data_IF_718948251833
#
_entry.id   IF_718948251833
#
_cell.length_a   1.000
_cell.length_b   1.000
_cell.length_c   1.000
_cell.angle_alpha   90.00
_cell.angle_beta   90.00
_cell.angle_gamma   90.00
#
_symmetry.space_group_name_H-M   'P 1'
#
loop_
_entity.id
_entity.type
_entity.pdbx_description
1 polymer ?
#
# COMPACT_ATOMS: atom_id res chain seq x y z
N UNK A 1 0.15 -11.03 -68.34
CA UNK A 1 0.72 -11.89 -66.61
C UNK A 1 0.92 -10.61 -66.22
N UNK A 2 1.62 -9.80 -66.29
CA UNK A 2 1.22 -8.69 -65.23
C UNK A 2 0.23 -8.07 -64.23
N UNK A 3 -0.86 -8.13 -64.78
CA UNK A 3 -2.17 -7.56 -64.37
C UNK A 3 -2.70 -9.08 -63.17
N UNK A 4 -2.09 -10.49 -63.65
CA UNK A 4 -2.48 -11.44 -62.54
C UNK A 4 -1.82 -11.38 -61.12
N UNK A 5 -0.31 -10.79 -61.31
CA UNK A 5 0.74 -11.03 -60.28
C UNK A 5 0.06 -9.82 -59.60
N UNK A 6 -0.07 -8.21 -60.05
CA UNK A 6 -0.89 -7.87 -58.77
C UNK A 6 -1.75 -7.91 -58.22
N UNK A 7 -3.37 -8.63 -58.91
CA UNK A 7 -4.13 -9.03 -57.94
C UNK A 7 -3.46 -10.08 -56.75
N UNK A 8 -2.60 -10.81 -56.81
CA UNK A 8 -2.12 -11.97 -55.78
C UNK A 8 -1.08 -10.88 -54.88
N UNK A 9 -0.52 -10.16 -55.43
CA UNK A 9 0.33 -9.49 -54.26
C UNK A 9 -0.90 -8.45 -53.58
N UNK A 10 -1.79 -7.66 -53.79
CA UNK A 10 -2.50 -7.51 -53.51
C UNK A 10 -3.40 -8.25 -51.85
N UNK A 11 -3.49 -9.47 -52.21
CA UNK A 11 -4.70 -10.99 -51.75
C UNK A 11 -3.47 -10.55 -50.25
N UNK A 12 -2.53 -10.99 -50.61
CA UNK A 12 -0.98 -10.92 -49.44
C UNK A 12 -0.87 -9.84 -48.38
N UNK A 13 -1.53 -8.74 -49.31
CA UNK A 13 -1.16 -7.57 -48.34
C UNK A 13 -3.02 -7.61 -46.83
N UNK A 14 -3.84 -8.12 -47.37
CA UNK A 14 -5.06 -8.50 -46.60
C UNK A 14 -4.70 -9.52 -45.83
N UNK A 15 -3.92 -10.25 -45.50
CA UNK A 15 -3.91 -11.44 -44.25
C UNK A 15 -4.04 -10.27 -42.38
N UNK A 16 -3.96 -9.34 -42.35
CA UNK A 16 -4.24 -8.55 -41.26
C UNK A 16 -4.57 -8.46 -40.32
N UNK A 17 -5.59 -9.20 -40.09
CA UNK A 17 -6.64 -9.74 -39.29
C UNK A 17 -7.00 -11.05 -38.59
N UNK A 18 -5.72 -11.85 -38.69
CA UNK A 18 -5.44 -13.37 -37.73
C UNK A 18 -5.17 -12.93 -36.13
N UNK A 19 -4.99 -11.99 -35.59
CA UNK A 19 -4.73 -11.59 -34.43
C UNK A 19 -5.41 -10.70 -33.52
N UNK A 20 -6.78 -10.44 -34.07
CA UNK A 20 -7.73 -9.53 -33.56
C UNK A 20 -8.70 -11.07 -32.41
N UNK A 21 -8.59 -10.67 -31.53
CA UNK A 21 -9.22 -11.26 -29.99
C UNK A 21 -10.22 -10.44 -29.56
N UNK A 22 -11.78 -10.74 -29.87
CA UNK A 22 -12.83 -10.19 -29.48
C UNK A 22 -12.95 -9.95 -28.04
N UNK A 23 -13.45 -8.26 -27.44
CA UNK A 23 -13.58 -7.32 -26.08
C UNK A 23 -14.66 -8.77 -25.28
N UNK A 24 -14.96 -9.20 -26.00
CA UNK A 24 -16.27 -10.56 -25.19
C UNK A 24 -16.19 -11.67 -25.19
N UNK A 25 -15.05 -12.39 -25.36
CA UNK A 25 -13.53 -13.61 -25.78
C UNK A 25 -12.94 -13.10 -24.12
N UNK A 26 -13.18 -11.87 -23.95
CA UNK A 26 -11.89 -12.04 -22.80
C UNK A 26 -12.90 -12.01 -21.29
N UNK A 27 -12.10 -12.16 -20.29
CA UNK A 27 -12.75 -12.15 -19.08
C UNK A 27 -11.77 -11.26 -18.12
N UNK A 28 -11.93 -10.24 -18.41
CA UNK A 28 -11.09 -9.15 -17.72
C UNK A 28 -11.05 -9.56 -16.08
N UNK A 29 -9.77 -9.34 -15.68
CA UNK A 29 -9.55 -9.75 -14.06
C UNK A 29 -9.12 -8.33 -13.70
N UNK A 30 -9.90 -7.89 -12.73
CA UNK A 30 -9.56 -6.51 -11.95
C UNK A 30 -8.88 -7.02 -10.97
N UNK A 31 -9.38 -7.79 -9.85
CA UNK A 31 -8.52 -7.93 -8.61
C UNK A 31 -8.21 -9.36 -8.55
N UNK A 32 -7.01 -9.74 -7.66
CA UNK A 32 -6.39 -11.20 -7.13
C UNK A 32 -6.33 -10.82 -5.83
N UNK A 33 -6.92 -12.02 -5.42
CA UNK A 33 -6.49 -12.02 -3.86
C UNK A 33 -5.83 -13.68 -3.84
N UNK A 34 -4.93 -13.65 -2.54
CA UNK A 34 -3.99 -14.52 -2.92
C UNK A 34 -4.13 -15.06 -1.49
N UNK A 35 -4.41 -16.31 -0.76
CA UNK A 35 -4.68 -16.81 0.89
C UNK A 35 -3.87 -18.13 0.80
N UNK A 36 -3.45 -18.77 1.70
CA UNK A 36 -3.43 -20.06 2.00
C UNK A 36 -3.92 -21.06 0.98
N UNK A 37 -3.91 -22.35 0.61
CA UNK A 37 -4.30 -23.22 0.94
C UNK A 37 -5.25 -23.95 1.59
N UNK A 38 -6.15 -24.33 1.35
CA UNK A 38 -6.75 -25.12 2.33
C UNK A 38 -6.65 -26.58 3.07
N UNK A 39 -5.62 -26.89 2.11
CA UNK A 39 -4.93 -28.49 2.53
C UNK A 39 -3.30 -27.82 2.96
N UNK A 40 -2.90 -26.86 2.68
CA UNK A 40 -1.73 -26.75 3.53
C UNK A 40 -1.34 -25.55 4.38
N UNK A 41 -1.15 -25.58 5.31
CA UNK A 41 -1.04 -24.60 6.53
C UNK A 41 0.57 -23.71 6.02
N UNK A 42 1.10 -23.72 4.59
CA UNK A 42 2.27 -23.28 3.90
C UNK A 42 3.55 -23.39 5.25
N UNK A 43 4.76 -24.88 5.08
CA UNK A 43 5.66 -25.03 5.79
C UNK A 43 6.37 -23.86 5.66
N UNK A 44 7.05 -23.40 6.95
CA UNK A 44 7.86 -22.50 7.48
C UNK A 44 9.44 -22.26 6.19
N UNK A 45 9.74 -21.19 5.71
CA UNK A 45 10.41 -21.26 4.46
C UNK A 45 12.16 -21.69 5.08
N UNK A 46 12.16 -21.92 6.22
CA UNK A 46 13.80 -22.03 6.72
C UNK A 46 14.68 -23.19 5.85
N UNK A 47 13.84 -24.62 5.91
CA UNK A 47 14.36 -25.50 5.77
C UNK A 47 13.48 -26.11 4.18
N UNK A 48 12.56 -25.56 3.39
CA UNK A 48 11.77 -26.61 2.18
C UNK A 48 12.82 -26.88 1.45
N UNK A 49 13.17 -27.69 0.85
CA UNK A 49 14.15 -28.14 -0.04
C UNK A 49 12.87 -28.93 -0.99
N UNK A 50 12.77 -28.37 -2.17
CA UNK A 50 12.07 -28.80 -3.15
C UNK A 50 11.72 -30.59 -3.70
N UNK A 51 11.26 -31.26 -2.66
CA UNK A 51 10.85 -32.98 -2.97
C UNK A 51 9.66 -32.96 -3.88
N UNK A 52 9.71 -33.78 -4.83
CA UNK A 52 8.65 -34.71 -5.67
C UNK A 52 7.22 -34.62 -5.04
N UNK A 53 7.42 -34.88 -3.49
CA UNK A 53 5.74 -34.56 -3.02
C UNK A 53 5.83 -32.95 -2.22
N UNK A 54 6.50 -32.36 -2.39
CA UNK A 54 6.13 -30.67 -2.40
C UNK A 54 5.55 -30.23 -3.63
N UNK A 55 6.22 -30.75 -4.67
CA UNK A 55 5.73 -30.35 -5.97
C UNK A 55 3.77 -30.59 -5.80
N UNK A 56 3.50 -31.73 -5.52
CA UNK A 56 2.48 -32.45 -5.80
C UNK A 56 1.23 -31.77 -4.57
N UNK A 57 1.66 -30.88 -3.40
CA UNK A 57 1.08 -30.13 -2.47
C UNK A 57 0.34 -28.67 -3.00
N UNK A 58 -1.14 -28.31 -3.05
CA UNK A 58 -1.49 -26.94 -3.46
C UNK A 58 -1.34 -26.25 -2.19
N UNK A 59 -0.57 -25.06 -2.49
CA UNK A 59 0.49 -24.40 -1.16
C UNK A 59 -0.78 -23.08 -1.39
N UNK A 60 -1.13 -22.34 -2.27
CA UNK A 60 -2.29 -20.98 -2.67
C UNK A 60 -3.61 -21.40 -3.13
N UNK A 61 -4.06 -20.38 -2.65
CA UNK A 61 -5.87 -20.36 -3.37
C UNK A 61 -5.53 -19.18 -3.78
N UNK A 62 -5.64 -18.99 -5.09
CA UNK A 62 -6.07 -17.93 -5.44
C UNK A 62 -7.74 -17.01 -6.08
N UNK A 63 -7.99 -16.39 -5.49
CA UNK A 63 -9.58 -15.54 -6.30
C UNK A 63 -8.95 -14.87 -7.12
N UNK A 64 -9.49 -14.87 -8.73
CA UNK A 64 -9.36 -14.21 -9.41
C UNK A 64 -11.26 -13.42 -9.36
N UNK A 65 -10.92 -12.18 -9.42
CA UNK A 65 -12.49 -11.03 -9.67
C UNK A 65 -12.54 -10.82 -11.21
N UNK A 66 -13.33 -11.36 -12.08
CA UNK A 66 -13.95 -11.34 -12.96
C UNK A 66 -14.86 -10.17 -13.45
N UNK A 67 -14.78 -8.86 -14.00
CA UNK A 67 -15.74 -8.12 -14.18
C UNK A 67 -16.77 -8.65 -15.53
N UNK A 68 -17.87 -8.07 -15.33
CA UNK A 68 -19.03 -8.54 -16.52
C UNK A 68 -19.23 -6.88 -16.71
N UNK A 69 -18.88 -6.65 -18.12
CA UNK A 69 -18.93 -5.44 -18.43
C UNK A 69 -20.29 -5.32 -18.42
N UNK A 70 -21.21 -5.98 -19.34
CA UNK A 70 -22.59 -6.47 -19.67
C UNK A 70 -23.30 -5.60 -18.38
N UNK A 71 -23.16 -6.22 -17.21
CA UNK A 71 -23.76 -5.91 -16.04
C UNK A 71 -23.17 -4.44 -15.41
N UNK A 72 -22.42 -4.36 -15.95
CA UNK A 72 -22.02 -2.31 -15.18
C UNK A 72 -23.00 -1.60 -16.30
N UNK A 73 -23.01 -1.67 -17.85
CA UNK A 73 -23.83 -0.77 -18.36
C UNK A 73 -25.51 -1.13 -18.03
N UNK A 74 -25.68 -0.18 -17.36
CA UNK A 74 -27.29 0.26 -16.45
C UNK A 74 -28.16 -0.17 -17.93
N UNK A 75 -28.67 -0.88 -17.92
CA UNK A 75 -30.08 -0.99 -19.34
C UNK A 75 -31.57 -0.52 -18.40
N UNK A 76 -31.49 0.97 -18.94
CA UNK A 76 -33.58 1.50 -17.38
C UNK A 76 -34.17 0.60 -18.21
N UNK A 77 -34.75 -0.50 -17.53
CA UNK A 77 -35.83 -0.59 -17.27
C UNK A 77 -35.65 -2.34 -16.37
N UNK A 78 -36.76 -1.82 -15.62
CA UNK A 78 -37.10 -3.35 -14.68
C UNK A 78 -36.43 -4.09 -13.49
N UNK A 79 -36.11 -3.17 -12.31
CA UNK A 79 -34.98 -3.38 -11.10
C UNK A 79 -35.37 -4.82 -10.35
N UNK A 80 -35.93 -5.84 -11.34
CA UNK A 80 -35.70 -7.11 -10.79
C UNK A 80 -35.45 -8.36 -11.51
N UNK A 81 -34.40 -7.77 -11.78
CA UNK A 81 -32.52 -9.05 -11.86
C UNK A 81 -31.47 -7.86 -11.66
N UNK A 82 -30.62 -7.41 -11.14
CA UNK A 82 -29.47 -6.95 -11.20
C UNK A 82 -28.46 -8.36 -10.97
N UNK A 83 -27.88 -8.13 -12.15
CA UNK A 83 -26.61 -9.01 -12.24
C UNK A 83 -25.40 -8.94 -11.72
N UNK A 84 -25.12 -9.66 -11.11
CA UNK A 84 -23.88 -9.35 -10.12
C UNK A 84 -22.69 -9.22 -11.23
N UNK A 85 -22.55 -7.21 -11.09
CA UNK A 85 -20.89 -7.04 -12.32
C UNK A 85 -19.91 -7.86 -12.24
N UNK A 86 -19.34 -8.55 -11.04
CA UNK A 86 -18.36 -9.50 -11.42
C UNK A 86 -18.43 -10.90 -10.68
N UNK A 87 -17.66 -11.76 -10.83
CA UNK A 87 -17.61 -13.13 -10.48
C UNK A 87 -16.09 -13.45 -9.99
N UNK A 88 -16.41 -13.81 -8.62
CA UNK A 88 -15.32 -14.74 -8.31
C UNK A 88 -15.06 -15.99 -8.38
N UNK A 89 -13.97 -16.45 -8.94
CA UNK A 89 -13.11 -17.65 -9.50
C UNK A 89 -12.13 -17.83 -8.49
N UNK A 90 -12.20 -19.17 -7.62
CA UNK A 90 -10.92 -19.35 -6.90
C UNK A 90 -10.41 -21.12 -6.99
N UNK A 91 -9.09 -20.91 -7.45
CA UNK A 91 -8.02 -21.76 -7.84
C UNK A 91 -7.21 -22.60 -7.07
N UNK A 92 -6.98 -23.63 -6.74
CA UNK A 92 -5.38 -23.47 -5.66
C UNK A 92 -4.62 -24.33 -6.73
N UNK A 93 -3.61 -24.31 -5.84
CA UNK A 93 -2.24 -25.03 -6.68
C UNK A 93 -1.32 -24.74 -5.95
N UNK A 94 0.04 -25.48 -6.75
CA UNK A 94 1.58 -25.21 -6.02
C UNK A 94 1.92 -23.73 -6.56
N UNK A 95 2.03 -23.53 -7.39
CA UNK A 95 2.61 -21.87 -8.14
C UNK A 95 1.57 -21.27 -9.08
N UNK A 96 1.77 -19.79 -8.78
CA UNK A 96 1.03 -18.82 -9.69
C UNK A 96 1.25 -19.04 -11.22
N UNK A 97 2.18 -19.79 -11.63
CA UNK A 97 1.93 -19.94 -13.29
C UNK A 97 0.86 -21.23 -13.36
N UNK A 98 0.77 -22.14 -12.02
CA UNK A 98 -0.11 -23.21 -12.92
C UNK A 98 -1.50 -23.01 -12.22
N UNK A 99 -1.70 -22.38 -11.23
CA UNK A 99 -3.03 -21.65 -10.99
C UNK A 99 -3.67 -20.58 -12.19
N UNK A 100 -3.31 -19.57 -12.51
CA UNK A 100 -2.78 -18.77 -13.55
C UNK A 100 -3.63 -20.02 -15.08
N UNK A 101 -2.91 -20.81 -15.09
CA UNK A 101 -3.11 -22.00 -15.81
C UNK A 101 -4.53 -22.65 -16.00
N UNK A 102 -4.67 -22.89 -14.36
CA UNK A 102 -6.01 -23.34 -14.15
C UNK A 102 -7.10 -22.68 -14.32
N UNK A 103 -7.30 -21.36 -14.09
CA UNK A 103 -8.23 -20.63 -13.97
C UNK A 103 -8.82 -20.64 -15.65
N UNK A 104 -8.30 -20.42 -16.59
CA UNK A 104 -8.70 -20.81 -17.98
C UNK A 104 -9.80 -22.18 -18.49
N UNK A 105 -9.22 -23.25 -17.33
CA UNK A 105 -10.68 -24.40 -17.33
C UNK A 105 -11.66 -24.23 -16.87
N UNK A 106 -11.93 -23.39 -15.80
CA UNK A 106 -12.78 -22.87 -14.95
C UNK A 106 -14.14 -21.87 -15.43
N UNK A 107 -13.73 -21.20 -16.53
CA UNK A 107 -14.59 -20.07 -17.45
C UNK A 107 -14.34 -20.06 -18.65
N UNK A 108 -15.30 -19.29 -18.78
CA UNK A 108 -15.56 -19.91 -20.76
C UNK A 108 -14.86 -18.88 -21.73
N UNK A 109 -14.51 -17.19 -20.86
CA UNK A 109 -13.88 -16.31 -21.52
C UNK A 109 -12.02 -16.50 -21.00
N UNK A 110 -10.89 -16.25 -21.97
CA UNK A 110 -9.71 -16.50 -21.47
C UNK A 110 -9.39 -15.45 -20.64
N UNK A 111 -8.66 -15.66 -19.53
CA UNK A 111 -8.80 -14.63 -18.62
C UNK A 111 -7.36 -13.77 -19.08
N UNK A 112 -7.98 -12.36 -18.89
CA UNK A 112 -7.18 -11.01 -19.51
C UNK A 112 -6.65 -10.47 -17.85
N UNK A 113 -5.46 -10.35 -17.54
CA UNK A 113 -5.06 -9.89 -16.86
C UNK A 113 -4.31 -8.07 -17.04
N UNK A 114 -4.74 -7.73 -18.03
CA UNK A 114 -4.23 -6.53 -18.20
C UNK A 114 -4.55 -5.37 -17.47
N UNK A 115 -6.08 -5.55 -16.99
CA UNK A 115 -6.65 -4.85 -16.00
C UNK A 115 -6.57 -5.33 -14.49
N UNK A 116 -5.36 -6.06 -14.06
CA UNK A 116 -5.81 -6.09 -12.90
C UNK A 116 -5.69 -4.56 -12.15
N UNK A 117 -5.75 -4.05 -11.01
CA UNK A 117 -5.90 -2.81 -10.49
C UNK A 117 -5.50 -3.42 -8.71
N UNK A 118 -5.49 -4.63 -8.27
CA UNK A 118 -4.92 -4.40 -7.06
C UNK A 118 -4.79 -6.43 -7.17
N UNK A 119 -3.68 -6.45 -6.06
CA UNK A 119 -3.83 -7.84 -5.82
C UNK A 119 -3.84 -7.67 -3.71
N UNK A 120 -4.24 -8.60 -3.80
CA UNK A 120 -4.59 -8.53 -1.95
C UNK A 120 -3.91 -9.88 -1.55
N UNK A 121 -3.21 -9.86 -0.18
CA UNK A 121 -2.56 -10.84 -0.15
C UNK A 121 -2.73 -11.14 1.34
N UNK A 122 -3.09 -12.42 1.58
CA UNK A 122 -3.46 -12.39 3.44
C UNK A 122 -1.88 -12.65 4.21
N UNK A 123 -2.54 -11.85 5.61
CA UNK A 123 -1.69 -11.95 6.50
C UNK A 123 -0.40 -12.92 6.55
N UNK A 124 -1.61 -14.91 6.74
CA UNK A 124 -0.90 -15.71 6.42
C UNK A 124 0.45 -15.88 5.14
N UNK A 125 -0.21 -15.80 3.99
CA UNK A 125 0.92 -15.67 3.35
C UNK A 125 2.29 -14.82 3.49
N UNK A 126 1.78 -13.64 3.79
CA UNK A 126 2.43 -12.42 4.25
C UNK A 126 3.97 -12.93 5.58
N UNK A 127 3.38 -13.31 6.54
CA UNK A 127 4.18 -14.05 7.68
C UNK A 127 4.83 -15.00 7.28
N UNK A 128 5.06 -15.64 6.73
CA UNK A 128 5.40 -17.06 6.47
C UNK A 128 6.87 -16.49 5.16
N UNK A 129 6.78 -15.78 4.59
CA UNK A 129 7.40 -14.78 3.49
C UNK A 129 7.66 -15.48 2.45
N UNK A 130 6.10 -15.50 1.92
CA UNK A 130 6.09 -15.88 0.19
C UNK A 130 5.75 -14.79 -0.81
N UNK A 131 6.00 -13.52 0.02
CA UNK A 131 5.63 -12.37 -0.74
C UNK A 131 6.36 -12.59 -2.24
N UNK A 132 7.52 -12.78 -1.59
CA UNK A 132 8.50 -12.50 -3.26
C UNK A 132 8.20 -13.91 -4.25
N UNK A 133 7.66 -14.81 -3.79
CA UNK A 133 7.53 -16.60 -4.47
C UNK A 133 5.96 -15.58 -5.46
N UNK A 134 4.90 -15.18 -4.68
CA UNK A 134 3.78 -15.42 -5.33
C UNK A 134 4.14 -13.82 -6.06
N UNK A 135 4.44 -12.66 -5.49
CA UNK A 135 4.95 -11.50 -6.91
C UNK A 135 5.94 -12.00 -8.25
N UNK A 136 6.54 -13.06 -7.93
CA UNK A 136 7.85 -13.58 -9.21
C UNK A 136 7.00 -13.92 -10.66
N UNK A 137 5.58 -14.11 -10.52
CA UNK A 137 4.74 -14.52 -11.50
C UNK A 137 4.63 -12.74 -12.25
N UNK A 138 3.96 -12.33 -11.48
CA UNK A 138 3.44 -11.02 -11.78
C UNK A 138 4.25 -9.85 -12.05
N UNK A 139 5.53 -9.98 -11.86
CA UNK A 139 6.96 -9.35 -11.94
C UNK A 139 7.23 -9.84 -13.57
N UNK A 140 6.98 -11.00 -13.89
CA UNK A 140 7.49 -11.72 -15.04
C UNK A 140 6.81 -12.10 -16.48
N UNK A 141 5.25 -11.67 -16.00
CA UNK A 141 4.30 -12.02 -16.95
C UNK A 141 4.59 -10.94 -18.01
N UNK A 142 3.95 -10.38 -19.28
CA UNK A 142 4.27 -9.41 -20.15
C UNK A 142 2.87 -8.58 -20.21
N UNK A 143 1.84 -9.55 -19.56
CA UNK A 143 0.39 -8.70 -19.39
C UNK A 143 0.30 -7.63 -17.95
N UNK A 144 1.03 -7.93 -17.35
CA UNK A 144 1.01 -7.18 -16.19
C UNK A 144 1.39 -5.62 -16.05
N UNK A 145 0.70 -4.91 -15.11
CA UNK A 145 0.89 -3.91 -14.66
C UNK A 145 1.95 -3.11 -13.57
N UNK A 146 2.81 -2.44 -13.97
CA UNK A 146 3.81 -2.24 -12.76
C UNK A 146 2.99 -1.46 -11.67
N UNK A 147 1.65 -1.04 -12.26
CA UNK A 147 0.84 0.13 -11.23
C UNK A 147 -0.06 -0.77 -10.58
N UNK A 148 -0.04 -2.07 -10.77
CA UNK A 148 -1.07 -2.70 -10.05
C UNK A 148 -0.73 -2.74 -8.43
N UNK A 149 -1.54 -1.93 -7.72
CA UNK A 149 -1.50 -2.07 -6.30
C UNK A 149 -1.33 -3.16 -5.34
N UNK A 150 -0.51 -3.09 -4.31
CA UNK A 150 -0.41 -4.41 -3.41
C UNK A 150 -1.08 -4.22 -1.93
N UNK A 151 -1.91 -4.65 -1.65
CA UNK A 151 -2.04 -4.64 -0.59
C UNK A 151 -2.02 -5.93 0.30
N UNK A 152 -2.48 -5.93 1.86
CA UNK A 152 -2.37 -6.75 3.13
C UNK A 152 -3.66 -6.87 3.81
N UNK A 153 -4.20 -8.63 3.88
CA UNK A 153 -5.14 -8.24 5.00
C UNK A 153 -5.50 -9.26 5.99
N UNK A 154 -6.03 -8.99 6.92
CA UNK A 154 -5.94 -9.95 7.92
C UNK A 154 -6.93 -11.38 7.87
N UNK A 155 -8.31 -10.67 6.98
CA UNK A 155 -9.14 -11.48 6.55
C UNK A 155 -9.05 -12.62 4.95
N UNK A 156 -9.26 -13.55 5.29
CA UNK A 156 -9.82 -14.38 3.87
C UNK A 156 -9.38 -12.70 2.51
N UNK A 157 -8.97 -13.18 1.37
CA UNK A 157 -8.79 -12.63 0.54
C UNK A 157 -10.50 -12.27 -0.22
N UNK A 158 -10.79 -13.80 -0.08
CA UNK A 158 -12.30 -13.72 -0.75
C UNK A 158 -13.14 -12.66 0.14
N UNK A 159 -13.30 -12.15 1.29
CA UNK A 159 -14.26 -11.64 2.02
C UNK A 159 -14.31 -10.61 1.55
N UNK A 160 -12.71 -10.07 1.24
CA UNK A 160 -12.38 -8.48 0.71
C UNK A 160 -13.20 -8.14 -0.67
N UNK A 161 -12.82 -9.78 -1.56
CA UNK A 161 -13.26 -9.67 -2.99
C UNK A 161 -14.88 -9.77 -3.17
N UNK A 162 -15.63 -10.15 -1.99
CA UNK A 162 -17.02 -10.01 -1.71
C UNK A 162 -18.01 -8.69 -1.45
N UNK A 163 -17.02 -7.58 -0.74
CA UNK A 163 -17.47 -6.51 0.22
C UNK A 163 -18.29 -5.94 -0.73
N UNK A 164 -19.55 -5.50 -0.64
CA UNK A 164 -20.65 -5.15 -0.89
C UNK A 164 -20.45 -4.14 -0.54
N UNK A 165 -20.45 -2.79 -1.27
CA UNK A 165 -20.75 -1.24 -0.76
C UNK A 165 -21.82 -0.98 -2.07
N UNK A 166 -22.37 0.17 -1.26
CA UNK A 166 -23.68 1.23 -2.05
C UNK A 166 -23.16 1.82 -2.83
N UNK A 167 -22.28 2.37 -3.09
CA UNK A 167 -21.78 3.49 -3.87
C UNK A 167 -20.87 2.38 -4.98
N UNK A 168 -20.13 1.78 -5.27
CA UNK A 168 -19.14 1.55 -5.69
C UNK A 168 -19.41 -0.17 -6.22
N UNK A 169 -19.58 -0.41 -7.59
CA UNK A 169 -20.32 -1.63 -7.80
C UNK A 169 -19.41 -3.05 -7.35
N UNK A 170 -18.52 -2.55 -7.99
CA UNK A 170 -16.79 -3.21 -8.03
C UNK A 170 -16.05 -3.37 -6.63
N UNK A 171 -16.07 -4.27 -6.09
CA UNK A 171 -15.45 -4.57 -4.45
C UNK A 171 -13.60 -3.60 -4.69
N UNK A 172 -13.25 -3.72 -5.57
CA UNK A 172 -11.83 -3.37 -6.18
C UNK A 172 -11.49 -2.44 -6.06
N UNK A 173 -13.02 -1.69 -7.02
CA UNK A 173 -12.76 -0.08 -7.34
C UNK A 173 -13.07 0.67 -6.33
N UNK A 174 -13.87 0.20 -5.45
CA UNK A 174 -14.39 0.86 -3.72
C UNK A 174 -12.73 1.03 -3.24
N UNK A 175 -12.02 0.07 -3.20
CA UNK A 175 -10.49 -0.04 -2.22
C UNK A 175 -10.04 0.87 -3.25
N UNK A 176 -9.76 0.59 -4.49
CA UNK A 176 -9.02 1.87 -5.32
C UNK A 176 -8.97 3.33 -5.10
N UNK A 177 -10.48 3.22 -4.75
CA UNK A 177 -10.76 5.15 -4.39
C UNK A 177 -10.57 5.50 -2.83
N UNK A 178 -10.59 4.65 -2.32
CA UNK A 178 -9.96 4.85 -0.50
C UNK A 178 -9.41 4.94 -0.32
N UNK A 179 -8.24 4.21 -1.45
CA UNK A 179 -6.02 4.10 -1.05
C UNK A 179 -5.90 5.79 -1.93
N UNK A 180 -6.53 6.05 -2.54
CA UNK A 180 -6.16 7.58 -3.57
C UNK A 180 -6.88 8.77 -2.55
N UNK A 181 -7.14 8.05 -1.59
CA UNK A 181 -7.70 9.55 -0.22
C UNK A 181 -6.56 9.56 0.90
N UNK A 182 -5.40 9.07 -0.05
CA UNK A 182 -3.67 9.19 1.22
C UNK A 182 -3.81 10.55 1.06
N UNK A 183 -3.93 11.31 0.19
CA UNK A 183 -3.50 12.61 0.36
C UNK A 183 -4.26 13.38 1.26
N UNK A 184 -5.60 13.38 1.52
CA UNK A 184 -6.26 13.82 2.63
C UNK A 184 -5.83 13.59 4.11
N UNK A 185 -5.84 11.96 4.28
CA UNK A 185 -6.16 11.25 5.19
C UNK A 185 -4.20 10.68 5.58
N UNK A 186 -3.91 11.07 6.77
CA UNK A 186 -2.70 11.06 6.58
C UNK A 186 -2.48 9.46 7.22
N UNK A 187 -3.39 8.81 7.91
CA UNK A 187 -3.33 7.64 8.39
C UNK A 187 -3.57 6.85 7.49
N UNK A 188 -3.58 6.56 6.23
CA UNK A 188 -3.51 6.15 5.22
C UNK A 188 -1.82 5.86 4.37
N UNK A 189 -1.19 4.82 4.60
CA UNK A 189 0.15 4.56 3.83
C UNK A 189 -0.15 4.93 1.92
N UNK A 190 0.64 5.82 1.18
CA UNK A 190 0.20 5.95 0.02
C UNK A 190 -0.18 4.83 -0.84
N UNK A 191 -0.31 4.68 -1.88
CA UNK A 191 -0.65 3.44 -2.66
C UNK A 191 0.87 2.83 -3.05
N UNK A 192 0.93 1.71 -2.80
CA UNK A 192 2.28 1.00 -2.89
C UNK A 192 1.90 -0.36 -4.07
N UNK A 193 2.32 0.40 -5.51
CA UNK A 193 2.27 -0.51 -6.35
C UNK A 193 3.41 -1.70 -6.87
N UNK A 194 3.10 -2.29 -7.39
CA UNK A 194 4.19 -3.65 -7.81
C UNK A 194 5.65 -3.21 -8.10
N UNK A 195 5.60 -2.52 -8.83
CA UNK A 195 6.82 -1.27 -9.26
C UNK A 195 8.22 -1.18 -7.91
N UNK A 196 7.28 -0.82 -6.75
CA UNK A 196 7.76 -0.34 -5.49
C UNK A 196 8.16 -1.62 -4.81
N UNK A 197 7.09 -2.65 -4.52
CA UNK A 197 7.39 -3.85 -3.95
C UNK A 197 8.49 -4.55 -4.34
N UNK A 198 8.79 -4.59 -5.69
CA UNK A 198 9.70 -5.07 -6.69
C UNK A 198 10.99 -4.30 -6.19
N UNK A 199 11.15 -2.89 -6.24
CA UNK A 199 12.61 -2.17 -5.60
C UNK A 199 12.61 -2.62 -4.10
N UNK A 200 11.51 -2.48 -3.14
CA UNK A 200 12.22 -3.47 -1.59
C UNK A 200 12.52 -4.76 -1.64
N UNK A 201 11.61 -5.60 -2.78
CA UNK A 201 12.64 -6.70 -2.84
C UNK A 201 14.15 -7.22 -3.50
N UNK A 202 14.52 -6.40 -3.95
CA UNK A 202 15.52 -5.85 -4.21
C UNK A 202 16.64 -5.40 -3.29
N UNK A 203 16.05 -4.77 -2.81
CA UNK A 203 16.87 -3.71 -1.08
C UNK A 203 16.64 -5.03 0.14
N UNK A 204 17.77 -4.15 1.04
CA UNK A 204 18.18 -5.26 2.32
C UNK A 204 16.95 -4.26 3.53
N UNK A 205 16.19 -3.36 3.00
CA UNK A 205 15.64 -2.40 4.38
C UNK A 205 13.99 -2.43 4.45
N UNK A 206 13.96 -2.63 5.41
CA UNK A 206 12.51 -2.91 6.12
C UNK A 206 11.88 -1.73 5.17
N UNK A 207 10.19 -2.33 5.20
CA UNK A 207 8.89 -1.53 4.67
C UNK A 207 7.82 -1.55 4.49
N UNK A 208 6.58 -0.77 4.22
CA UNK A 208 5.47 -0.55 4.61
C UNK A 208 4.55 -1.30 3.64
N UNK A 209 3.54 -2.11 3.54
CA UNK A 209 2.45 -2.11 2.34
C UNK A 209 1.27 -1.65 3.24
N UNK A 210 0.06 -1.32 2.42
CA UNK A 210 -1.19 -1.02 2.95
C UNK A 210 -2.16 -2.25 3.68
N UNK A 211 -2.42 -1.91 4.72
CA UNK A 211 -3.22 -3.21 5.41
C UNK A 211 -4.25 -2.61 5.62
N UNK A 212 -5.29 -3.54 4.93
CA UNK A 212 -7.12 -3.73 5.33
C UNK A 212 -7.57 -4.42 6.05
N UNK A 213 -8.67 -4.23 6.67
CA UNK A 213 -9.21 -5.21 7.19
C UNK A 213 -10.81 -5.31 6.95
N UNK A 214 -11.60 -6.39 7.34
CA UNK A 214 -13.23 -6.30 7.07
C UNK A 214 -14.17 -6.12 8.33
N UNK A 215 -14.44 -4.85 7.86
CA UNK A 215 -15.41 -4.49 9.16
C UNK A 215 -17.40 -4.40 8.95
N UNK A 216 -17.74 -5.58 9.27
CA UNK A 216 -18.76 -5.76 8.92
C UNK A 216 -19.75 -5.63 7.63
N UNK A 217 -19.06 -6.03 6.61
CA UNK A 217 -18.62 -6.21 5.10
C UNK A 217 -18.11 -4.78 4.65
N UNK A 218 -18.00 -4.27 5.11
CA UNK A 218 -17.14 -2.66 4.71
C UNK A 218 -15.61 -3.10 4.94
N UNK A 219 -14.78 -3.01 3.49
CA UNK A 219 -13.13 -2.86 3.65
C UNK A 219 -12.74 -1.67 4.76
N UNK A 220 -11.97 -1.51 5.84
CA UNK A 220 -11.61 -0.59 6.28
C UNK A 220 -10.06 -0.76 6.76
N UNK A 221 -9.18 0.68 5.77
CA UNK A 221 -8.66 0.95 5.54
C UNK A 221 -7.51 1.75 7.02
N UNK A 222 -7.23 1.10 7.46
CA UNK A 222 -6.59 1.83 8.93
C UNK A 222 -5.37 1.23 9.30
N UNK A 223 -3.83 1.76 8.63
CA UNK A 223 -2.66 1.00 8.60
C UNK A 223 -1.79 0.78 7.51
N UNK A 224 -0.83 -0.15 8.32
CA UNK A 224 -0.05 -0.60 7.31
C UNK A 224 0.63 -2.15 7.77
N UNK A 225 1.22 -2.99 7.08
CA UNK A 225 1.95 -4.31 7.02
C UNK A 225 3.29 -3.73 7.37
N UNK A 226 4.31 -4.53 8.61
CA UNK A 226 5.58 -4.23 8.32
C UNK A 226 6.12 -5.29 8.22
N UNK A 227 7.09 -5.32 6.61
CA UNK A 227 8.13 -6.74 6.23
C UNK A 227 9.53 -6.24 6.45
N UNK A 228 10.58 -6.66 7.18
CA UNK A 228 11.55 -6.73 7.48
C UNK A 228 12.19 -7.04 6.51
N UNK A 229 13.21 -6.24 6.10
CA UNK A 229 13.83 -6.32 4.94
C UNK A 229 15.06 -7.33 4.76
N UNK A 230 15.27 -7.94 5.31
CA UNK A 230 16.13 -9.36 5.39
C UNK A 230 15.20 -10.90 4.44
N UNK A 231 14.23 -10.98 5.63
CA UNK A 231 13.85 -11.83 5.26
C UNK A 231 12.40 -12.25 4.37
N UNK A 232 11.64 -10.82 4.44
CA UNK A 232 10.61 -10.18 3.46
C UNK A 232 9.84 -10.45 4.11
N UNK A 233 9.34 -11.13 5.11
CA UNK A 233 8.31 -11.58 5.83
C UNK A 233 7.38 -10.46 6.79
N UNK A 234 6.28 -10.32 6.75
CA UNK A 234 5.44 -9.52 7.36
C UNK A 234 5.23 -9.65 8.87
N UNK A 235 5.93 -9.15 9.60
CA UNK A 235 6.26 -9.18 11.18
C UNK A 235 5.25 -8.93 11.57
N UNK A 236 4.60 -7.58 11.72
CA UNK A 236 3.70 -7.13 12.51
C UNK A 236 3.16 -5.84 11.72
N UNK A 237 2.18 -4.83 12.32
CA UNK A 237 1.01 -3.97 11.60
C UNK A 237 1.31 -2.69 12.35
N UNK A 238 1.28 -1.28 11.78
CA UNK A 238 1.29 -0.18 12.20
C UNK A 238 -0.65 -0.10 12.17
N UNK A 239 -1.07 0.75 13.29
CA UNK A 239 -2.33 1.20 13.16
C UNK A 239 -2.45 2.81 12.47
N UNK A 240 -3.58 3.24 12.26
CA UNK A 240 -4.02 4.46 11.55
C UNK A 240 -2.39 5.77 12.17
N UNK A 241 -2.86 6.10 13.35
CA UNK A 241 -1.75 7.17 14.00
C UNK A 241 -0.46 6.42 13.40
N UNK A 242 -0.04 5.20 14.27
CA UNK A 242 1.35 4.97 13.72
C UNK A 242 1.59 5.12 12.38
N UNK A 243 1.37 5.32 11.39
CA UNK A 243 0.81 4.91 10.29
C UNK A 243 1.43 6.27 9.91
N UNK A 244 0.88 7.30 10.36
CA UNK A 244 0.35 8.47 10.48
C UNK A 244 1.78 9.18 10.68
N UNK A 245 2.79 8.80 11.65
CA UNK A 245 4.19 8.93 12.21
C UNK A 245 4.68 8.72 11.29
N UNK A 246 4.83 7.28 10.86
CA UNK A 246 5.69 7.20 9.80
C UNK A 246 5.36 7.91 8.60
N UNK A 247 4.48 7.91 8.15
CA UNK A 247 4.18 9.03 6.71
C UNK A 247 5.01 10.54 7.15
N UNK A 248 4.87 11.01 8.30
CA UNK A 248 6.18 12.21 8.59
C UNK A 248 7.53 11.92 8.01
N UNK A 249 7.89 11.15 9.15
CA UNK A 249 9.33 10.35 8.95
C UNK A 249 9.67 10.14 7.67
N UNK A 250 9.28 9.44 6.78
CA UNK A 250 9.13 9.49 5.79
C UNK A 250 8.69 10.19 4.16
N UNK A 251 8.24 11.20 4.68
CA UNK A 251 7.65 12.10 3.93
C UNK A 251 6.68 11.98 2.81
N UNK A 252 5.84 11.22 2.87
CA UNK A 252 4.93 10.76 2.52
C UNK A 252 3.55 11.24 2.88
N UNK A 253 3.69 12.23 4.37
CA UNK A 253 2.35 12.60 4.26
C UNK A 253 1.69 13.87 2.99
N UNK A 254 0.86 13.99 3.04
CA UNK A 254 0.21 15.24 2.02
C UNK A 254 -0.98 15.95 2.77
N UNK A 255 -1.85 15.35 4.03
CA UNK A 255 -2.58 15.74 4.47
C UNK A 255 -3.14 14.90 5.96
N UNK A 256 -3.88 15.63 6.58
CA UNK A 256 -4.71 14.81 7.55
C UNK A 256 -5.13 15.96 8.71
N UNK A 257 -5.32 15.42 9.86
CA UNK A 257 -5.68 16.10 10.93
C UNK A 257 -5.05 15.91 11.99
N UNK A 258 -4.40 17.01 13.25
CA UNK A 258 -3.86 16.48 14.21
C UNK A 258 -5.28 17.45 15.23
N UNK A 259 -5.49 16.71 16.35
CA UNK A 259 -6.41 16.95 17.42
C UNK A 259 -5.62 17.10 18.25
N UNK A 260 -5.50 18.55 19.32
CA UNK A 260 -5.15 19.16 20.49
C UNK A 260 -5.68 19.57 21.34
N UNK A 261 -5.41 19.62 22.48
CA UNK A 261 -5.93 20.39 23.31
C UNK A 261 -5.73 21.67 23.83
N UNK A 262 -6.18 22.86 23.95
CA UNK A 262 -5.56 23.92 24.62
C UNK A 262 -6.68 24.22 25.69
N UNK A 263 -6.03 24.79 26.82
CA UNK A 263 -6.55 25.28 28.01
C UNK A 263 -8.20 24.26 28.44
N UNK A 264 -7.91 23.36 27.63
CA UNK A 264 -9.42 22.21 28.28
C UNK A 264 -10.27 22.17 27.30
N UNK A 265 -10.22 22.70 26.20
CA UNK A 265 -10.75 22.53 24.54
C UNK A 265 -10.42 22.05 23.86
N UNK A 266 -10.94 21.47 22.50
CA UNK A 266 -10.37 20.92 21.59
C UNK A 266 -10.15 22.00 20.64
N UNK A 267 -9.06 21.35 20.07
CA UNK A 267 -8.63 22.39 18.40
C UNK A 267 -8.06 21.01 17.61
N UNK A 268 -8.64 21.77 16.44
CA UNK A 268 -8.51 20.10 15.16
C UNK A 268 -7.93 21.19 14.23
N UNK A 269 -6.82 21.02 13.61
CA UNK A 269 -5.59 20.92 13.10
C UNK A 269 -5.52 20.65 11.74
N UNK A 270 -6.07 21.28 10.40
CA UNK A 270 -6.03 20.42 8.86
C UNK A 270 -4.92 20.78 8.48
N UNK A 271 -4.10 19.45 8.30
CA UNK A 271 -2.63 19.72 8.16
C UNK A 271 -2.88 19.93 5.69
N UNK A 272 -2.24 20.53 5.67
CA UNK A 272 -2.22 20.83 3.85
C UNK A 272 -1.41 19.96 2.93
N UNK A 273 -0.23 20.41 3.85
CA UNK A 273 1.38 20.10 3.32
C UNK A 273 2.31 19.77 4.55
N UNK A 274 3.18 18.41 4.27
CA UNK A 274 4.14 18.46 5.30
C UNK A 274 5.25 18.50 4.37
N UNK A 275 6.83 18.68 4.74
CA UNK A 275 7.73 18.60 4.12
C UNK A 275 8.97 18.15 5.46
N UNK A 276 9.82 17.23 4.86
CA UNK A 276 10.65 16.52 5.75
C UNK A 276 11.99 16.91 5.24
N UNK A 277 12.88 16.95 6.43
CA UNK A 277 14.34 16.39 6.37
C UNK A 277 14.99 16.04 7.06
N UNK A 278 16.03 15.23 6.65
CA UNK A 278 17.24 14.63 7.12
C UNK A 278 18.00 15.13 7.00
N UNK A 279 18.85 15.19 8.62
CA UNK A 279 20.46 15.53 8.91
C UNK A 279 20.75 13.86 9.72
N UNK A 280 22.08 13.45 8.75
CA UNK A 280 22.81 12.40 9.91
C UNK A 280 24.33 12.67 10.61
N UNK A 281 24.46 12.84 11.42
CA UNK A 281 25.58 12.81 12.72
C UNK A 281 26.35 11.38 12.55
N UNK A 282 27.05 10.97 11.68
CA UNK A 282 28.02 9.63 11.86
C UNK A 282 29.03 9.97 12.78
N UNK A 283 29.10 9.98 13.69
CA UNK A 283 30.29 9.86 14.38
C UNK A 283 31.36 8.90 14.38
N UNK A 284 30.87 7.63 14.73
CA UNK A 284 31.28 6.13 14.19
C UNK A 284 30.02 5.39 13.94
N UNK A 285 30.48 4.16 14.13
CA UNK A 285 29.32 2.55 13.91
C UNK A 285 28.13 2.63 14.38
N UNK A 286 28.30 3.14 16.09
CA UNK A 286 27.87 2.71 16.87
C UNK A 286 27.25 4.08 18.10
N UNK A 287 27.37 5.18 17.16
CA UNK A 287 26.89 6.72 17.41
C UNK A 287 26.43 7.16 16.14
N UNK A 288 25.38 6.97 15.83
CA UNK A 288 24.46 7.27 14.82
C UNK A 288 23.69 8.60 15.19
N UNK A 289 23.67 9.62 15.18
CA UNK A 289 22.64 10.47 15.65
C UNK A 289 22.00 11.21 14.18
N UNK A 290 20.31 11.19 14.09
CA UNK A 290 19.57 11.79 13.23
C UNK A 290 18.58 12.78 13.61
N UNK A 291 18.71 13.77 13.10
CA UNK A 291 17.99 14.94 13.30
C UNK A 291 16.42 14.86 11.86
N UNK A 292 15.83 14.68 12.05
CA UNK A 292 14.16 14.97 11.27
C UNK A 292 13.46 15.74 11.63
N UNK A 293 14.01 17.41 10.55
CA UNK A 293 13.37 18.23 10.56
C UNK A 293 11.69 18.34 9.71
N UNK A 294 10.50 18.20 10.33
CA UNK A 294 9.57 18.14 9.47
C UNK A 294 8.56 20.04 9.76
N UNK A 295 8.55 20.52 8.71
CA UNK A 295 7.60 21.58 8.52
C UNK A 295 6.30 21.57 7.77
N UNK A 296 5.19 22.10 8.87
CA UNK A 296 3.74 21.26 8.63
C UNK A 296 3.14 22.63 8.33
N UNK A 297 2.42 22.78 7.19
CA UNK A 297 1.89 23.55 6.69
C UNK A 297 0.25 23.13 7.04
N UNK A 298 -1.07 24.17 7.44
CA UNK A 298 -2.09 24.25 7.73
C UNK A 298 -3.23 25.04 8.36
N UNK A 299 -4.42 24.56 8.50
CA UNK A 299 -5.06 25.37 8.59
C UNK A 299 -6.49 24.82 9.82
N UNK A 300 -6.28 26.23 10.60
CA UNK A 300 -7.73 25.68 11.49
C UNK A 300 -9.01 25.24 11.16
N UNK A 301 -9.39 23.99 11.84
CA UNK A 301 -10.74 23.23 11.18
C UNK A 301 -11.60 23.72 12.11
N UNK A 302 -11.21 23.36 12.90
CA UNK A 302 -12.53 23.53 14.38
C UNK A 302 -11.63 24.10 15.60
N UNK A 303 -12.64 25.25 16.45
CA UNK A 303 -12.36 25.44 17.18
C UNK A 303 -13.17 25.76 18.77
N UNK A 304 -13.75 24.43 19.45
CA UNK A 304 -14.77 24.94 20.71
C UNK A 304 -14.26 25.54 21.72
N UNK A 305 -13.21 25.98 21.77
CA UNK A 305 -12.52 27.30 23.07
C UNK A 305 -13.12 29.03 22.62
N UNK A 306 -13.48 28.96 21.65
CA UNK A 306 -13.65 30.53 21.14
C UNK A 306 -12.57 31.53 21.21
N UNK A 307 -11.19 31.02 20.86
CA UNK A 307 -10.06 31.43 21.00
C UNK A 307 -9.98 32.40 20.02
N UNK A 308 -9.63 33.94 20.21
CA UNK A 308 -8.99 34.78 19.21
C UNK A 308 -8.07 34.24 18.59
N UNK A 309 -8.07 33.52 17.32
CA UNK A 309 -7.42 33.51 16.40
C UNK A 309 -6.21 34.20 15.51
N UNK A 310 -7.20 35.37 15.81
CA UNK A 310 -6.14 36.86 14.84
C UNK A 310 -5.34 36.87 15.97
N UNK A 311 -4.56 36.82 17.10
CA UNK A 311 -4.04 37.39 18.29
C UNK A 311 -2.72 36.47 17.66
N UNK A 312 -1.28 36.61 17.79
CA UNK A 312 -0.47 35.80 16.94
C UNK A 312 0.06 34.84 18.38
N UNK A 313 0.06 35.46 19.75
CA UNK A 313 0.22 34.58 20.90
C UNK A 313 -0.46 33.37 20.74
N UNK A 314 -1.85 33.83 20.61
CA UNK A 314 -2.94 32.47 20.38
C UNK A 314 -2.37 31.37 19.21
N UNK A 315 -2.13 31.67 18.58
CA UNK A 315 -1.58 31.16 16.87
C UNK A 315 -0.34 30.75 17.22
N UNK A 316 0.93 30.86 17.94
CA UNK A 316 2.07 30.50 18.44
C UNK A 316 1.83 29.37 19.82
N UNK A 317 0.66 29.51 20.39
CA UNK A 317 0.32 28.15 21.23
C UNK A 317 -0.44 27.15 20.59
N UNK A 318 -1.06 27.29 19.66
CA UNK A 318 -1.88 26.31 18.71
C UNK A 318 -0.38 25.44 17.92
N UNK A 319 0.58 25.83 17.41
CA UNK A 319 1.71 26.19 16.39
C UNK A 319 2.47 24.91 17.69
N UNK A 320 2.50 25.56 19.38
CA UNK A 320 3.83 24.90 20.15
C UNK A 320 3.03 23.40 20.23
N UNK A 321 1.25 23.25 20.40
CA UNK A 321 1.12 22.63 20.76
C UNK A 321 0.58 21.16 19.81
N UNK A 322 0.04 21.84 18.34
CA UNK A 322 0.53 20.76 17.70
C UNK A 322 2.12 20.57 17.19
N UNK A 323 2.87 20.85 17.35
CA UNK A 323 3.71 20.17 17.24
C UNK A 323 4.48 19.02 18.25
N UNK A 324 4.42 19.49 19.67
CA UNK A 324 4.52 18.22 20.39
C UNK A 324 3.79 17.29 20.39
N UNK A 325 2.32 17.20 19.56
CA UNK A 325 1.74 16.15 19.11
C UNK A 325 2.12 15.41 18.39
N UNK A 326 2.81 16.19 17.18
CA UNK A 326 3.69 15.21 16.33
C UNK A 326 4.83 14.90 16.37
N UNK A 327 5.48 15.36 17.11
CA UNK A 327 6.67 14.78 18.02
C UNK A 327 6.54 13.46 18.63
N UNK A 328 5.19 13.52 20.05
CA UNK A 328 4.23 12.22 20.31
C UNK A 328 4.50 11.43 19.50
N UNK A 329 3.47 11.51 18.18
CA UNK A 329 3.15 10.59 17.21
C UNK A 329 4.62 10.10 16.83
N UNK A 330 5.40 10.24 16.01
CA UNK A 330 6.46 10.14 15.92
C UNK A 330 7.27 9.22 16.56
N UNK A 331 7.48 9.82 17.87
CA UNK A 331 8.51 9.05 19.06
C UNK A 331 7.75 7.80 19.25
N UNK A 332 6.64 7.60 19.31
CA UNK A 332 5.74 6.76 19.44
C UNK A 332 6.35 5.66 17.77
N UNK A 333 6.43 6.08 16.83
CA UNK A 333 6.34 4.36 15.96
C UNK A 333 7.94 4.68 15.60
N UNK A 334 9.10 5.81 15.89
CA UNK A 334 10.48 4.86 16.30
C UNK A 334 10.60 4.23 17.38
N UNK A 335 10.19 5.03 18.43
CA UNK A 335 10.51 3.31 19.64
C UNK A 335 10.16 2.32 19.28
N UNK A 336 8.26 2.30 18.58
CA UNK A 336 8.07 1.03 18.11
C UNK A 336 8.90 -0.38 16.91
N UNK A 337 9.92 0.57 16.46
CA UNK A 337 10.29 0.68 15.34
C UNK A 337 11.66 -0.23 15.83
N UNK A 338 12.49 0.87 16.68
CA UNK A 338 13.51 0.40 17.12
C UNK A 338 13.63 -0.91 18.52
N UNK A 339 12.50 -0.86 19.02
CA UNK A 339 12.48 -1.80 20.29
C UNK A 339 11.68 -3.01 20.24
N UNK A 340 10.45 -2.97 19.53
CA UNK A 340 9.69 -3.84 19.03
C UNK A 340 9.80 -4.97 18.05
N UNK A 341 9.91 -3.98 16.76
CA UNK A 341 10.62 -4.64 15.63
C UNK A 341 11.97 -4.93 15.17
N UNK A 342 12.76 -4.67 15.46
CA UNK A 342 13.92 -4.05 15.14
C UNK A 342 14.14 -3.51 13.13
N UNK A 343 13.28 -3.13 13.00
CA UNK A 343 12.91 -2.57 12.05
C UNK A 343 12.87 -1.35 11.27
N UNK A 344 13.89 -0.74 10.11
CA UNK A 344 13.93 0.31 9.67
C UNK A 344 12.81 0.52 8.40
N UNK A 345 11.48 0.85 8.92
CA UNK A 345 10.38 1.23 7.87
C UNK A 345 10.60 2.80 7.67
N UNK A 346 11.17 3.77 8.27
CA UNK A 346 11.34 4.65 8.33
C UNK A 346 12.06 5.91 7.49
N UNK A 347 13.33 4.40 6.17
CA UNK A 347 13.47 4.98 5.59
C UNK A 347 15.72 5.68 5.87
N UNK A 348 15.67 5.34 6.68
CA UNK A 348 16.97 5.72 7.58
C UNK A 348 18.23 5.40 6.81
N UNK A 349 18.40 4.14 6.74
CA UNK A 349 19.10 3.43 5.81
C UNK A 349 19.46 3.31 4.23
N UNK A 350 18.37 3.91 4.36
CA UNK A 350 17.97 4.55 2.94
C UNK A 350 18.83 5.58 2.46
N UNK A 351 18.34 6.81 3.56
CA UNK A 351 19.22 8.08 3.73
C UNK A 351 20.31 7.80 3.83
N UNK A 352 21.18 7.11 4.51
CA UNK A 352 22.46 6.73 4.80
C UNK A 352 23.37 6.22 3.61
N UNK A 353 22.19 5.78 3.07
CA UNK A 353 23.16 4.95 1.61
C UNK A 353 23.28 5.86 0.44
N UNK A 354 22.51 7.13 0.32
CA UNK A 354 22.08 7.84 -0.34
C UNK A 354 23.39 9.62 0.09
N UNK A 355 23.43 9.58 0.88
CA UNK A 355 24.12 10.95 1.58
C UNK A 355 25.22 10.60 2.08
N UNK A 356 25.44 8.90 2.90
CA UNK A 356 26.99 8.70 3.26
C UNK A 356 26.78 7.71 3.25
N UNK A 357 27.35 7.77 1.83
CA UNK A 357 27.83 5.75 1.20
C UNK A 357 28.99 4.90 1.81
N UNK A 358 29.93 5.92 2.56
CA UNK A 358 30.82 5.49 3.16
C UNK A 358 30.94 4.55 4.45
N UNK A 359 30.43 5.40 5.05
CA UNK A 359 29.41 5.24 6.84
C UNK A 359 28.76 4.15 5.66
N UNK A 360 27.25 4.02 5.44
CA UNK A 360 26.94 2.72 4.99
C UNK A 360 26.98 1.66 4.65
N UNK A 361 28.21 1.67 3.71
CA UNK A 361 28.84 0.40 3.41
C UNK A 361 29.47 -0.19 4.28
N UNK A 362 30.27 -0.15 5.52
CA UNK A 362 30.26 -0.16 6.42
C UNK A 362 29.71 -1.17 7.59
N UNK A 363 28.45 -0.53 7.46
CA UNK A 363 27.17 -1.02 8.42
C UNK A 363 25.70 -1.60 7.84
N UNK A 364 26.13 -1.49 6.59
CA UNK A 364 24.74 -2.09 6.28
C UNK A 364 24.79 -3.54 6.44
N UNK A 365 25.03 -4.43 6.45
CA UNK A 365 24.70 -6.07 6.84
C UNK A 365 24.46 -5.89 8.31
N UNK A 366 24.10 -4.85 9.14
CA UNK A 366 24.35 -5.01 10.17
C UNK A 366 23.14 -3.78 11.03
N UNK A 367 22.73 -3.41 10.20
CA UNK A 367 21.88 -1.91 10.17
C UNK A 367 20.55 -2.59 10.93
N UNK A 368 19.75 -3.50 10.54
CA UNK A 368 18.99 -3.92 11.39
C UNK A 368 18.81 -5.54 11.69
N UNK A 369 19.97 -5.92 11.51
CA UNK A 369 20.38 -7.23 11.98
C UNK A 369 21.69 -7.25 12.63
N UNK A 370 22.21 -8.44 13.31
CA UNK A 370 23.64 -8.38 13.51
C UNK A 370 23.77 -7.62 14.69
N UNK A 371 24.43 -6.25 14.85
CA UNK A 371 24.80 -5.03 15.57
C UNK A 371 23.55 -4.53 16.08
N UNK A 372 22.30 -4.24 15.10
CA UNK A 372 21.30 -3.83 15.35
C UNK A 372 21.64 -2.12 15.50
N UNK A 373 22.65 -1.54 14.56
CA UNK A 373 23.01 -0.19 14.60
C UNK A 373 21.45 0.99 14.23
N UNK A 374 20.25 0.46 13.97
CA UNK A 374 19.22 1.18 13.57
C UNK A 374 18.37 1.68 15.15
N UNK A 375 18.56 0.07 15.80
CA UNK A 375 17.56 0.37 17.09
C UNK A 375 18.59 1.13 18.16
N UNK A 376 19.97 1.26 17.75
CA UNK A 376 20.87 2.18 18.47
C UNK A 376 21.04 3.57 18.43
N UNK A 377 20.28 3.79 17.27
CA UNK A 377 20.67 5.51 16.74
C UNK A 377 19.54 5.96 17.45
N UNK A 378 20.28 7.30 17.70
CA UNK A 378 19.12 8.38 18.04
C UNK A 378 18.79 9.15 17.22
N UNK A 379 17.65 9.04 17.62
CA UNK A 379 16.47 9.72 16.54
C UNK A 379 15.98 10.45 17.14
N UNK A 380 15.86 12.09 16.79
CA UNK A 380 14.83 13.00 17.02
C UNK A 380 13.81 13.59 15.81
N UNK A 381 13.11 13.97 15.77
CA UNK A 381 12.38 14.62 15.06
C UNK A 381 11.94 16.08 15.75
N UNK A 382 12.22 16.95 14.87
CA UNK A 382 11.50 18.28 15.43
C UNK A 382 10.17 18.56 14.34
N UNK A 383 9.35 19.37 15.10
CA UNK A 383 8.39 19.60 14.01
C UNK A 383 7.89 21.19 14.22
N UNK A 384 8.03 22.06 13.30
CA UNK A 384 7.58 24.02 12.66
C UNK A 384 6.39 23.38 12.01
N UNK A 385 5.01 23.89 12.88
CA UNK A 385 3.86 24.33 12.38
C UNK A 385 3.76 26.12 11.74
N UNK A 386 3.21 26.30 10.46
CA UNK A 386 3.19 27.22 9.95
C UNK A 386 1.37 27.08 10.08
N UNK A 387 0.52 28.12 10.59
CA UNK A 387 -0.41 28.28 10.19
C UNK A 387 -0.88 29.17 9.20
N UNK A 388 -1.89 28.44 7.86
CA UNK A 388 -1.89 29.53 6.82
C UNK A 388 -3.17 30.25 7.02
N UNK A 389 -4.10 29.60 7.68
CA UNK A 389 -5.84 30.25 7.57
C UNK A 389 -6.61 29.58 9.28
N UNK A 390 -7.22 30.46 9.24
CA UNK A 390 -8.03 30.28 10.75
C UNK A 390 -9.02 29.81 10.24
N UNK A 391 -9.86 30.15 8.90
CA UNK A 391 -11.16 29.82 8.66
C UNK A 391 -11.42 31.51 8.24
N UNK A 392 -12.70 31.29 7.48
CA UNK A 392 -13.23 32.72 7.70
C UNK A 392 -14.71 32.78 8.45
N UNK A 393 -14.13 33.28 9.83
CA UNK A 393 -15.62 33.27 10.82
C UNK A 393 -15.55 34.99 10.78
N UNK A 394 -16.44 35.28 10.31
CA UNK A 394 -16.54 36.98 10.43
C UNK A 394 -16.88 37.13 12.24
N UNK A 395 -15.69 37.56 12.73
CA UNK A 395 -16.14 37.98 13.70
C UNK A 395 -16.79 39.65 13.81
N UNK A 396 -18.20 39.51 14.08
CA UNK A 396 -19.15 40.83 13.87
C UNK A 396 -18.38 41.60 15.66
N UNK A 397 -17.54 42.88 15.26
CA UNK A 397 -17.42 43.49 15.90
C UNK A 397 -18.37 44.53 16.79
N UNK A 398 -18.89 43.60 18.25
CA UNK A 398 -19.67 44.37 18.78
C UNK A 398 -19.12 45.84 20.03
#
# INVERSE_FOLDING_TARGET
MYKGLLYVSLCLLLTGCWDQVESEERGYVIGVGIDPSDHDTLEDRDEAEATEDSIAKERFKVTFQFVDPSALQGKGGDSSQIQDPFLNVAVSGNTMFQINRNISKKIARSPYFQHIKMIIISDEVAKKGYLPEVLDFYLRDHEMRRETKIMITKDTTKDILESRTKVERLPVMYIDSITDNAYKNGELLPPVNIGKVHKYLLGINSFLIPFIQSNGQKADLSGSAIFKGDSKKMIGTLNGMETMGANFITGELKGGVIEVIMDGQLVVFEISDAKRKIHANVINKDQIDFTIDVVVEGNLGEDFGNYHMSEPKTVAKLEEKVAKEIEKITAGVIEKMQKEYNADVLGLGSYLHQEHYDSWKSIKNDWESGSHYFSKSNIRVNAKIIVRSIGTIMETQK
#
